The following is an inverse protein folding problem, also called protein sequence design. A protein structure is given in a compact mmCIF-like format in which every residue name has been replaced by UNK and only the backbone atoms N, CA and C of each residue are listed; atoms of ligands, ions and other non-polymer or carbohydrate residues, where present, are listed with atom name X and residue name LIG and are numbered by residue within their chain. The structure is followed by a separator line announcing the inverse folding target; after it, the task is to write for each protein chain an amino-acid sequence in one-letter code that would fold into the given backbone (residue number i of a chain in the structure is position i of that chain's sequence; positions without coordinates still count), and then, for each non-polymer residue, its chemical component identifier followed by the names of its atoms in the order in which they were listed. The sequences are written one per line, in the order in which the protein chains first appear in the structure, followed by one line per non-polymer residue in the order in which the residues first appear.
data_IF_485462697391
#
_entry.id   IF_485462697391
#
_cell.length_a   1.000
_cell.length_b   1.000
_cell.length_c   1.000
_cell.angle_alpha   90.00
_cell.angle_beta   90.00
_cell.angle_gamma   90.00
#
_symmetry.space_group_name_H-M   'P 1'
#
loop_
_entity.id
_entity.type
_entity.pdbx_description
1 polymer ?
#
# COMPACT_ATOMS: atom_id res chain seq x y z
N UNK A 1 34.12 12.59 18.53
CA UNK A 1 33.10 12.37 18.30
C UNK A 1 31.92 13.58 19.14
N UNK A 2 31.65 14.27 18.33
CA UNK A 2 30.78 15.05 18.96
C UNK A 2 29.01 14.95 19.48
N UNK A 3 28.61 15.09 20.37
CA UNK A 3 27.99 14.07 20.94
C UNK A 3 26.47 15.40 21.63
N UNK A 4 25.77 15.27 21.29
CA UNK A 4 24.45 16.45 21.27
C UNK A 4 23.38 15.94 21.54
N UNK A 5 23.02 16.30 22.82
CA UNK A 5 21.56 15.68 23.47
C UNK A 5 20.52 16.36 23.25
N UNK A 6 19.69 15.85 23.26
CA UNK A 6 18.39 16.17 22.24
C UNK A 6 16.85 15.89 23.16
N UNK A 7 16.01 15.99 22.98
CA UNK A 7 14.53 15.30 23.94
C UNK A 7 14.01 14.46 23.16
N UNK A 8 14.22 14.50 21.76
CA UNK A 8 13.25 13.60 21.06
C UNK A 8 13.99 12.90 19.80
N UNK A 9 14.42 11.75 18.99
CA UNK A 9 15.44 11.36 17.77
C UNK A 9 14.00 10.91 17.01
N UNK A 10 13.61 10.63 15.76
CA UNK A 10 12.71 10.65 14.94
C UNK A 10 13.29 9.91 13.89
N UNK A 11 13.19 8.17 13.84
CA UNK A 11 14.36 7.90 12.56
C UNK A 11 13.31 7.73 11.69
N UNK A 12 13.60 7.87 10.40
CA UNK A 12 12.64 8.11 9.22
C UNK A 12 12.15 8.79 8.93
N UNK A 13 12.11 9.80 7.57
CA UNK A 13 11.10 10.65 7.13
C UNK A 13 10.09 10.43 6.48
N UNK A 14 9.50 9.07 6.56
CA UNK A 14 8.52 8.15 6.09
C UNK A 14 7.31 9.19 6.30
N UNK A 15 6.00 8.58 5.98
CA UNK A 15 4.96 9.62 6.39
C UNK A 15 4.70 9.51 7.64
N UNK A 16 4.46 9.06 9.00
CA UNK A 16 4.34 9.87 10.02
C UNK A 16 5.60 10.04 11.03
N UNK A 17 6.55 10.37 10.30
CA UNK A 17 8.13 10.98 10.88
C UNK A 17 8.00 12.08 11.08
N UNK A 18 8.31 12.82 10.11
CA UNK A 18 7.91 14.62 10.13
C UNK A 18 6.71 14.99 10.86
N UNK A 19 5.46 14.39 10.48
CA UNK A 19 4.13 15.12 11.81
C UNK A 19 4.60 14.80 12.78
N UNK A 20 5.36 13.89 13.68
CA UNK A 20 5.47 13.15 14.95
C UNK A 20 6.74 14.02 15.41
N UNK A 21 7.53 14.47 14.60
CA UNK A 21 8.95 15.63 14.94
C UNK A 21 8.23 16.61 15.03
N UNK A 22 7.53 17.35 14.47
CA UNK A 22 6.92 18.49 13.94
C UNK A 22 6.15 18.62 15.23
N UNK A 23 5.02 17.67 15.56
CA UNK A 23 4.40 17.74 16.92
C UNK A 23 5.32 17.79 18.31
N UNK A 24 6.24 16.80 18.32
CA UNK A 24 7.01 17.02 19.66
C UNK A 24 7.94 18.38 19.43
N UNK A 25 7.66 19.42 18.68
CA UNK A 25 9.07 20.48 18.34
C UNK A 25 8.27 21.51 19.07
N UNK A 26 6.90 21.71 18.34
CA UNK A 26 5.58 22.53 18.56
C UNK A 26 5.30 22.42 20.22
N UNK A 27 5.61 21.03 21.17
CA UNK A 27 5.22 21.05 22.31
C UNK A 27 6.55 21.28 22.91
N UNK A 28 7.18 21.86 22.37
CA UNK A 28 8.90 22.87 23.08
C UNK A 28 10.12 22.10 22.84
N UNK A 29 9.77 20.80 22.32
CA UNK A 29 11.00 19.45 22.75
C UNK A 29 12.32 19.93 21.60
N UNK A 30 13.42 19.81 22.02
CA UNK A 30 14.46 19.93 20.81
C UNK A 30 14.40 18.09 20.05
N UNK A 31 14.09 17.96 18.98
CA UNK A 31 14.04 17.14 18.00
C UNK A 31 14.88 16.86 16.82
N UNK A 32 15.57 16.04 16.70
CA UNK A 32 16.61 15.52 15.59
C UNK A 32 15.48 14.30 14.83
N UNK A 33 15.57 15.00 13.50
CA UNK A 33 14.63 13.73 12.50
C UNK A 33 15.51 13.49 11.40
N UNK A 34 15.72 12.22 11.61
CA UNK A 34 16.77 11.14 10.64
C UNK A 34 16.34 11.03 9.71
N UNK A 35 17.09 10.80 8.31
CA UNK A 35 16.71 10.31 7.23
C UNK A 35 17.75 9.56 6.26
N UNK A 36 17.62 8.25 5.69
CA UNK A 36 18.84 7.82 4.91
C UNK A 36 18.95 9.00 3.77
N UNK A 37 18.05 8.99 2.82
CA UNK A 37 18.11 9.40 1.35
C UNK A 37 17.09 10.73 1.27
N UNK A 38 15.86 10.21 1.26
CA UNK A 38 15.20 11.43 0.93
C UNK A 38 13.67 11.57 1.48
N UNK A 39 13.38 12.78 2.02
CA UNK A 39 12.02 12.98 2.69
C UNK A 39 10.72 12.37 2.04
N UNK A 40 9.63 11.91 2.99
CA UNK A 40 8.74 11.29 2.54
C UNK A 40 8.25 9.72 1.92
N UNK A 41 9.97 9.42 2.67
CA UNK A 41 9.39 7.82 2.47
C UNK A 41 9.36 7.03 1.46
N UNK A 42 8.44 5.70 1.57
CA UNK A 42 8.54 4.70 0.21
C UNK A 42 7.35 5.58 -0.32
N UNK A 43 6.54 6.09 0.36
CA UNK A 43 4.91 6.46 -0.11
C UNK A 43 5.28 7.36 -0.98
N UNK A 44 6.12 8.95 -0.94
CA UNK A 44 6.22 9.87 -1.56
C UNK A 44 7.51 9.21 -2.76
N UNK A 45 8.38 8.71 -2.46
CA UNK A 45 9.60 8.39 -3.35
C UNK A 45 9.70 6.74 -4.49
N UNK A 46 8.76 5.67 -3.45
CA UNK A 46 8.93 4.67 -4.46
C UNK A 46 7.97 4.17 -4.41
N UNK A 47 6.43 4.83 -3.47
CA UNK A 47 5.34 4.08 -3.80
C UNK A 47 3.98 4.69 -4.14
N UNK A 48 2.86 4.83 -3.28
CA UNK A 48 1.71 5.52 -3.54
C UNK A 48 1.50 6.37 -4.48
N UNK A 49 2.41 7.59 -4.21
CA UNK A 49 2.16 8.86 -5.15
C UNK A 49 2.96 8.50 -6.60
N UNK A 50 4.04 8.17 -6.91
CA UNK A 50 4.72 7.84 -7.87
C UNK A 50 3.49 7.12 -9.14
N UNK A 51 2.84 5.77 -8.27
CA UNK A 51 1.84 4.49 -9.21
C UNK A 51 1.12 5.25 -9.17
N UNK A 52 0.48 6.36 -8.12
CA UNK A 52 -0.86 6.81 -8.85
C UNK A 52 -0.80 7.90 -10.18
N UNK A 53 0.47 8.29 -10.00
CA UNK A 53 0.82 9.21 -10.92
C UNK A 53 0.85 8.74 -12.42
N UNK A 54 1.60 7.43 -12.18
CA UNK A 54 2.02 6.80 -13.37
C UNK A 54 0.43 5.97 -13.91
N UNK A 55 -0.35 5.57 -12.81
CA UNK A 55 -1.59 4.83 -13.57
C UNK A 55 -2.67 6.16 -14.23
N UNK A 56 -2.71 7.18 -13.50
CA UNK A 56 -3.20 8.27 -14.59
C UNK A 56 -3.20 8.30 -16.20
N UNK A 57 -1.39 8.39 -16.18
CA UNK A 57 -1.50 8.42 -17.95
C UNK A 57 -1.65 6.80 -18.56
N UNK A 58 -1.49 5.35 -17.35
CA UNK A 58 -2.39 4.18 -18.27
C UNK A 58 -3.69 4.48 -18.43
N UNK A 59 -4.64 4.97 -17.09
CA UNK A 59 -5.75 5.24 -17.43
C UNK A 59 -6.03 5.77 -18.85
N UNK A 60 -5.16 6.73 -18.87
CA UNK A 60 -5.70 8.17 -20.25
C UNK A 60 -5.38 6.90 -21.52
N UNK A 61 -4.13 6.45 -21.86
CA UNK A 61 -4.06 5.67 -22.72
C UNK A 61 -5.02 4.33 -23.07
N UNK A 62 -5.55 3.82 -21.92
CA UNK A 62 -7.00 2.85 -22.05
C UNK A 62 -8.00 3.86 -22.67
N UNK A 63 -8.38 4.66 -22.14
CA UNK A 63 -9.45 5.03 -22.07
C UNK A 63 -9.64 5.69 -24.29
N UNK A 64 -8.04 6.18 -24.32
CA UNK A 64 -7.74 6.03 -25.67
C UNK A 64 -8.29 5.32 -26.46
N UNK A 65 -7.91 4.11 -26.25
CA UNK A 65 -8.55 2.77 -26.73
C UNK A 65 -9.87 2.44 -26.86
N UNK A 66 -10.50 2.81 -26.19
CA UNK A 66 -11.72 2.53 -25.78
C UNK A 66 -12.76 3.65 -26.17
N UNK A 67 -11.81 4.29 -26.90
CA UNK A 67 -12.69 5.90 -26.78
C UNK A 67 -14.00 5.70 -28.34
N UNK A 68 -13.86 4.88 -29.33
CA UNK A 68 -14.58 4.05 -30.14
C UNK A 68 -16.27 3.60 -29.10
N UNK A 69 -16.14 3.10 -28.50
CA UNK A 69 -17.10 2.51 -28.03
C UNK A 69 -18.21 3.71 -26.98
N UNK A 70 -17.58 4.79 -27.13
CA UNK A 70 -18.48 6.38 -27.03
C UNK A 70 -18.45 7.38 -28.46
N UNK A 71 -18.02 6.69 -29.38
CA UNK A 71 -18.93 7.27 -30.65
C UNK A 71 -17.73 8.03 -31.08
N UNK A 72 -16.34 8.06 -30.20
CA UNK A 72 -14.85 9.32 -30.49
C UNK A 72 -14.26 8.38 -31.22
N UNK A 73 -13.76 9.14 -32.30
CA UNK A 73 -12.95 8.72 -33.31
C UNK A 73 -11.66 8.99 -33.36
N UNK A 74 -10.46 8.42 -32.48
CA UNK A 74 -9.21 8.86 -32.41
C UNK A 74 -8.41 7.42 -32.76
N UNK A 75 -6.83 8.01 -33.64
CA UNK A 75 -5.70 6.95 -33.67
C UNK A 75 -5.54 6.21 -32.47
N UNK A 76 -4.51 5.33 -32.61
CA UNK A 76 -3.88 4.41 -31.86
C UNK A 76 -3.30 5.14 -31.19
N UNK A 77 -3.00 5.07 -29.42
CA UNK A 77 -2.43 6.14 -28.62
C UNK A 77 -1.27 5.66 -28.83
N UNK A 78 -0.04 6.71 -29.02
CA UNK A 78 1.23 6.33 -28.94
C UNK A 78 1.51 6.75 -27.82
N UNK A 79 2.18 5.96 -26.52
CA UNK A 79 2.44 6.25 -24.90
C UNK A 79 3.94 6.54 -25.24
N UNK A 80 4.55 7.99 -25.31
CA UNK A 80 5.99 8.45 -24.86
C UNK A 80 6.22 8.30 -23.27
N UNK A 81 6.82 6.86 -22.84
CA UNK A 81 6.57 6.31 -21.55
C UNK A 81 7.73 7.85 -20.99
N UNK A 82 8.70 8.08 -22.12
CA UNK A 82 9.69 8.87 -21.15
C UNK A 82 9.13 10.26 -20.44
N UNK A 83 8.48 11.15 -21.11
CA UNK A 83 7.21 11.86 -20.83
C UNK A 83 6.56 11.49 -19.70
N UNK A 84 5.97 10.38 -20.02
CA UNK A 84 4.70 9.95 -18.53
C UNK A 84 5.60 9.93 -17.55
N UNK A 85 7.17 9.05 -17.54
CA UNK A 85 7.86 9.62 -16.16
C UNK A 85 7.91 10.96 -15.91
N UNK A 86 8.68 11.60 -17.27
CA UNK A 86 9.10 13.18 -16.57
C UNK A 86 7.51 13.82 -15.73
N UNK A 87 6.48 13.51 -15.94
CA UNK A 87 5.70 14.02 -15.34
C UNK A 87 5.71 13.86 -14.08
N UNK A 88 5.23 12.35 -13.66
CA UNK A 88 5.31 11.33 -12.71
C UNK A 88 6.65 12.42 -11.58
N UNK A 89 8.17 12.26 -12.25
CA UNK A 89 8.38 12.82 -11.04
C UNK A 89 8.86 14.21 -11.41
N UNK A 90 8.16 15.36 -11.76
CA UNK A 90 8.03 16.86 -11.62
C UNK A 90 6.96 16.71 -10.65
N UNK A 91 5.75 16.14 -10.38
CA UNK A 91 4.89 15.81 -9.21
C UNK A 91 5.50 15.44 -8.26
N UNK A 92 6.24 14.55 -7.80
CA UNK A 92 6.50 13.89 -6.81
C UNK A 92 7.83 14.94 -6.20
N UNK A 93 8.27 15.34 -6.97
CA UNK A 93 10.04 16.71 -6.93
C UNK A 93 8.82 17.92 -6.12
N UNK A 94 8.04 18.47 -6.74
CA UNK A 94 7.32 19.72 -5.61
C UNK A 94 6.95 19.07 -4.73
N UNK A 95 6.39 17.66 -4.34
CA UNK A 95 5.85 17.37 -3.08
C UNK A 95 6.92 17.58 -2.44
N UNK A 96 8.16 16.73 -2.72
CA UNK A 96 9.20 16.45 -1.34
C UNK A 96 9.80 17.52 -1.15
N UNK A 97 9.96 18.86 -2.29
CA UNK A 97 10.08 20.48 -2.09
C UNK A 97 9.41 21.00 -1.08
N UNK A 98 8.38 21.00 -1.04
CA UNK A 98 7.10 21.54 -0.26
C UNK A 98 7.20 20.55 1.30
N UNK A 99 7.66 19.83 1.70
CA UNK A 99 7.46 18.52 2.95
C UNK A 99 9.03 19.29 3.30
N UNK A 100 10.32 19.07 2.46
CA UNK A 100 11.28 19.66 3.22
C UNK A 100 11.40 21.19 3.51
N UNK A 101 10.72 22.05 2.84
CA UNK A 101 10.72 23.55 3.12
C UNK A 101 9.91 23.77 4.33
N UNK A 102 8.70 22.52 5.07
CA UNK A 102 8.14 22.35 6.24
C UNK A 102 8.72 21.78 7.12
N UNK A 103 9.41 20.97 7.01
CA UNK A 103 10.49 20.88 7.96
C UNK A 103 11.75 21.81 8.31
N UNK A 104 12.21 22.59 7.12
CA UNK A 104 13.12 23.27 7.68
C UNK A 104 12.27 24.41 8.31
N UNK A 105 11.15 25.13 8.34
CA UNK A 105 10.80 26.04 8.84
C UNK A 105 9.75 25.63 10.50
N UNK A 106 10.02 24.48 10.80
CA UNK A 106 9.71 24.23 11.77
C UNK A 106 10.87 24.80 12.96
N UNK A 107 10.71 24.97 13.96
CA UNK A 107 11.37 25.36 15.28
C UNK A 107 11.65 24.23 16.27
N UNK A 108 12.71 24.53 16.33
CA UNK A 108 13.37 23.36 17.76
C UNK A 108 13.63 21.70 16.96
N UNK A 109 12.95 21.86 15.48
CA UNK A 109 13.29 20.56 14.58
C UNK A 109 14.63 20.94 13.60
N UNK A 110 15.64 19.33 13.51
CA UNK A 110 16.89 19.68 13.31
C UNK A 110 16.11 18.47 12.23
N UNK A 111 16.47 18.47 11.40
CA UNK A 111 17.15 16.94 9.63
C UNK A 111 18.15 17.07 9.70
N UNK A 112 18.38 15.65 9.75
CA UNK A 112 20.12 15.17 9.46
C UNK A 112 19.90 13.92 8.44
N UNK A 113 20.56 14.07 7.07
CA UNK A 113 21.06 12.86 6.59
C UNK A 113 22.09 12.35 7.03
N UNK A 114 21.61 10.58 6.77
CA UNK A 114 22.33 9.64 7.28
C UNK A 114 22.10 8.48 7.45
N UNK A 115 22.41 7.31 7.94
CA UNK A 115 22.37 5.97 8.19
C UNK A 115 21.81 5.79 10.00
N UNK A 116 21.16 5.94 10.71
CA UNK A 116 21.38 5.76 12.16
C UNK A 116 21.39 4.30 12.54
N UNK A 117 22.46 4.27 13.09
CA UNK A 117 22.46 3.17 14.48
C UNK A 117 21.90 3.19 15.79
N UNK A 118 21.06 2.54 16.30
CA UNK A 118 20.70 3.10 17.70
C UNK A 118 20.64 1.73 18.77
N UNK A 119 21.85 2.09 20.03
CA UNK A 119 21.40 1.86 21.24
C UNK A 119 20.81 1.74 22.59
N UNK A 120 20.07 1.12 22.61
CA UNK A 120 19.34 1.17 23.76
C UNK A 120 19.97 1.21 25.07
N UNK A 121 19.13 2.35 25.69
CA UNK A 121 19.50 2.21 27.38
C UNK A 121 17.98 1.16 28.12
N UNK A 122 18.41 0.42 28.78
CA UNK A 122 17.05 -0.36 29.41
C UNK A 122 16.72 0.51 30.74
N UNK A 123 17.25 1.37 30.63
CA UNK A 123 16.20 1.97 31.81
C UNK A 123 15.64 3.57 31.15
N UNK A 124 16.03 3.65 30.23
CA UNK A 124 14.93 4.40 29.24
C UNK A 124 15.69 6.14 29.97
N UNK A 125 16.92 6.36 30.20
CA UNK A 125 17.29 7.58 30.37
C UNK A 125 18.02 8.51 29.28
N UNK A 126 18.67 7.57 28.94
CA UNK A 126 19.25 8.36 26.99
C UNK A 126 19.72 7.13 26.51
N UNK A 127 19.08 7.19 25.18
CA UNK A 127 19.24 6.08 24.03
C UNK A 127 20.28 6.67 23.22
N UNK A 128 21.49 5.77 22.57
CA UNK A 128 22.17 6.53 21.71
C UNK A 128 21.76 6.13 20.52
N UNK A 129 21.89 6.90 19.12
CA UNK A 129 21.90 6.93 18.24
C UNK A 129 22.85 7.36 17.53
N UNK A 130 23.69 6.76 16.54
CA UNK A 130 24.97 7.27 16.11
C UNK A 130 25.06 7.29 14.94
N UNK A 131 25.01 8.25 13.84
CA UNK A 131 25.26 8.54 12.76
C UNK A 131 26.77 9.44 12.04
N UNK A 132 27.31 8.22 11.09
CA UNK A 132 28.46 9.03 10.98
C UNK A 132 29.56 8.92 12.50
N UNK A 133 29.89 10.56 12.39
CA UNK A 133 30.91 10.72 13.57
C UNK A 133 30.06 11.61 14.54
N UNK A 134 28.95 11.45 14.41
CA UNK A 134 28.02 12.52 15.17
C UNK A 134 27.29 11.18 16.28
N UNK A 135 27.01 10.99 17.31
CA UNK A 135 26.21 10.99 18.23
C UNK A 135 25.35 11.60 19.16
N UNK A 136 23.97 11.33 18.89
CA UNK A 136 23.14 11.65 19.71
C UNK A 136 22.56 10.93 20.60
N UNK A 137 21.50 11.80 21.83
CA UNK A 137 21.41 11.08 22.82
C UNK A 137 19.86 11.93 22.99
N UNK A 138 18.99 10.86 23.64
CA UNK A 138 17.47 11.68 23.95
C UNK A 138 16.87 9.97 24.88
N UNK A 139 16.12 10.44 25.71
CA UNK A 139 15.39 9.43 26.69
C UNK A 139 14.37 9.32 25.58
N UNK A 140 14.08 9.86 24.30
CA UNK A 140 12.29 9.21 23.29
C UNK A 140 13.15 8.88 22.32
N UNK A 141 13.33 7.77 21.15
CA UNK A 141 13.43 8.09 20.06
C UNK A 141 11.85 6.96 19.38
N UNK A 142 11.54 7.59 17.99
CA UNK A 142 10.35 7.20 17.51
C UNK A 142 11.34 6.51 16.08
N UNK A 143 11.16 5.74 15.87
CA UNK A 143 11.16 4.21 15.02
C UNK A 143 10.60 4.53 13.85
N UNK A 144 10.58 5.22 12.72
CA UNK A 144 9.75 5.36 11.83
C UNK A 144 10.66 4.46 10.10
N UNK A 145 11.11 3.04 10.33
CA UNK A 145 11.81 3.04 9.18
C UNK A 145 11.58 2.36 8.18
N UNK A 146 10.19 1.98 8.35
CA UNK A 146 8.88 1.29 6.90
C UNK A 146 9.35 -0.14 7.05
N UNK A 147 9.48 -0.53 5.60
CA UNK A 147 9.69 -1.82 4.96
C UNK A 147 10.28 -1.44 3.49
N UNK A 148 11.02 -2.58 2.89
CA UNK A 148 11.12 -2.71 1.48
C UNK A 148 10.70 -3.95 1.27
N UNK A 149 11.01 -3.83 -0.50
CA UNK A 149 10.29 -5.14 -0.84
C UNK A 149 10.91 -6.57 -0.61
N UNK A 150 10.34 -7.66 -0.46
CA UNK A 150 11.34 -8.77 0.21
C UNK A 150 11.58 -9.52 -1.28
N UNK A 151 12.84 -10.12 -1.31
CA UNK A 151 13.49 -11.07 -2.39
C UNK A 151 13.58 -12.32 -1.97
N UNK A 152 12.67 -13.24 -1.91
CA UNK A 152 13.21 -14.44 -1.71
C UNK A 152 14.55 -14.93 -2.80
N UNK A 153 15.57 -15.84 -1.94
CA UNK A 153 16.10 -16.73 -2.50
C UNK A 153 16.05 -17.32 -3.63
N UNK A 154 15.64 -16.82 -4.62
CA UNK A 154 15.69 -17.65 -5.90
C UNK A 154 17.25 -18.21 -6.33
N UNK A 155 16.82 -19.35 -6.94
CA UNK A 155 17.90 -20.22 -7.52
C UNK A 155 18.06 -19.31 -8.79
N UNK A 156 19.64 -18.70 -8.98
CA UNK A 156 20.28 -17.96 -10.30
C UNK A 156 19.77 -16.77 -9.71
N UNK A 157 19.09 -15.90 -9.47
CA UNK A 157 18.57 -14.55 -9.18
C UNK A 157 19.61 -13.49 -9.58
N UNK A 158 20.92 -13.87 -8.28
CA UNK A 158 22.05 -13.04 -8.47
C UNK A 158 23.26 -13.19 -9.52
N UNK A 159 22.74 -14.15 -10.59
CA UNK A 159 23.24 -13.87 -12.30
C UNK A 159 22.29 -12.60 -12.52
N UNK A 160 21.12 -12.32 -13.20
CA UNK A 160 20.60 -11.67 -13.65
C UNK A 160 19.93 -10.04 -12.71
N UNK A 161 20.22 -8.91 -13.45
CA UNK A 161 19.30 -7.69 -13.17
C UNK A 161 17.77 -7.94 -13.27
N UNK A 162 17.61 -7.77 -11.58
CA UNK A 162 15.42 -7.97 -11.77
C UNK A 162 15.80 -6.06 -10.82
N UNK A 163 14.18 -5.89 -10.82
CA UNK A 163 13.56 -4.62 -10.45
C UNK A 163 12.75 -5.07 -9.08
N UNK A 164 12.58 -4.08 -8.34
CA UNK A 164 11.86 -3.93 -7.05
C UNK A 164 10.78 -2.36 -8.07
N UNK A 165 9.83 -2.42 -7.35
CA UNK A 165 8.92 -1.27 -7.33
C UNK A 165 9.94 0.30 -7.60
N UNK A 166 11.08 0.01 -6.91
CA UNK A 166 12.31 0.92 -7.26
C UNK A 166 12.80 1.30 -8.34
N UNK A 167 13.21 0.34 -8.73
CA UNK A 167 13.90 0.01 -10.26
C UNK A 167 13.12 0.37 -11.21
N UNK A 168 12.02 -0.38 -11.13
CA UNK A 168 11.06 -0.27 -12.15
C UNK A 168 10.22 1.38 -12.18
N UNK A 169 9.97 2.18 -11.44
CA UNK A 169 9.92 3.23 -11.20
C UNK A 169 10.98 4.34 -11.46
N UNK A 170 12.44 3.96 -11.90
CA UNK A 170 13.29 4.76 -12.63
C UNK A 170 13.66 4.50 -13.77
N UNK A 171 12.87 3.36 -14.41
CA UNK A 171 12.87 3.11 -16.21
C UNK A 171 12.50 4.44 -16.61
N UNK A 172 13.49 4.55 -17.74
CA UNK A 172 12.94 5.64 -18.84
C UNK A 172 12.23 4.50 -20.25
N UNK A 173 12.76 3.97 -20.10
CA UNK A 173 12.09 2.81 -21.27
C UNK A 173 10.70 2.28 -21.13
N UNK A 174 10.24 1.60 -22.08
CA UNK A 174 8.69 0.78 -21.70
C UNK A 174 9.59 -0.52 -21.83
N UNK A 175 9.83 -1.50 -21.00
CA UNK A 175 10.13 -2.55 -21.22
C UNK A 175 9.36 -3.45 -21.94
N UNK A 176 9.71 -4.09 -23.15
CA UNK A 176 9.34 -4.96 -24.58
C UNK A 176 8.16 -6.07 -23.79
N UNK A 177 8.48 -6.72 -22.57
CA UNK A 177 8.33 -7.78 -22.16
C UNK A 177 8.58 -8.14 -20.65
N UNK A 178 7.65 -7.59 -19.54
CA UNK A 178 7.61 -6.98 -18.59
C UNK A 178 6.81 -8.75 -17.46
N UNK A 179 8.45 -9.43 -17.19
CA UNK A 179 8.05 -10.66 -16.35
C UNK A 179 8.00 -10.02 -14.56
N UNK A 180 6.56 -10.36 -13.87
CA UNK A 180 6.17 -9.96 -12.39
C UNK A 180 6.13 -11.29 -11.62
N UNK A 181 7.06 -11.33 -11.03
CA UNK A 181 6.87 -12.21 -9.84
C UNK A 181 5.98 -12.24 -8.36
N UNK A 182 4.80 -12.66 -8.44
CA UNK A 182 3.89 -12.17 -7.71
C UNK A 182 2.68 -11.09 -8.01
N UNK A 183 1.68 -12.65 -7.37
CA UNK A 183 0.20 -11.80 -7.42
C UNK A 183 -0.47 -10.94 -6.87
N UNK A 184 0.15 -10.37 -6.02
CA UNK A 184 -0.38 -9.03 -5.09
C UNK A 184 -0.75 -8.24 -5.69
N UNK A 185 -1.08 -6.99 -4.78
CA UNK A 185 -1.55 -5.66 -5.35
C UNK A 185 -0.43 -4.94 -6.28
N UNK A 186 0.46 -4.90 -5.84
CA UNK A 186 2.20 -4.18 -6.63
C UNK A 186 2.34 -4.66 -7.75
N UNK A 187 2.33 -6.12 -7.82
CA UNK A 187 2.31 -6.89 -8.95
C UNK A 187 0.91 -6.91 -10.12
N UNK A 188 -0.28 -6.12 -9.75
CA UNK A 188 -1.21 -6.78 -10.61
C UNK A 188 -1.63 -5.26 -11.08
N UNK A 189 -1.12 -4.52 -9.98
CA UNK A 189 -1.23 -2.79 -10.75
C UNK A 189 0.24 -2.49 -11.31
N UNK A 190 1.28 -2.62 -11.74
CA UNK A 190 1.88 -2.74 -12.08
C UNK A 190 1.74 -3.48 -13.53
N UNK A 191 1.08 -4.52 -13.77
CA UNK A 191 0.80 -5.39 -14.70
C UNK A 191 0.09 -4.75 -15.27
N UNK A 192 -1.28 -4.04 -14.75
CA UNK A 192 -2.17 -3.52 -16.03
C UNK A 192 -1.50 -2.14 -16.50
N UNK A 193 -0.96 -1.80 -15.65
CA UNK A 193 -0.33 -0.03 -16.22
C UNK A 193 0.59 -0.19 -17.18
N UNK A 194 1.93 -1.32 -17.07
CA UNK A 194 2.29 -1.64 -17.82
C UNK A 194 2.17 -2.70 -18.98
N UNK A 195 0.68 -3.26 -19.42
CA UNK A 195 -0.22 -3.78 -20.40
C UNK A 195 -0.78 -2.31 -21.22
N UNK A 196 -1.53 -1.72 -20.23
CA UNK A 196 -1.81 -0.80 -20.91
C UNK A 196 -0.87 0.43 -21.61
N UNK A 197 0.52 0.51 -21.77
CA UNK A 197 1.05 1.14 -22.14
C UNK A 197 1.81 0.62 -23.48
N UNK A 198 1.59 -0.70 -23.08
CA UNK A 198 1.89 -1.37 -24.97
C UNK A 198 3.09 -2.45 -24.39
N UNK A 199 3.72 -2.84 -23.48
CA UNK A 199 4.42 -3.59 -22.66
C UNK A 199 3.69 -5.59 -22.82
N UNK A 200 3.99 -6.40 -23.18
CA UNK A 200 3.96 -8.32 -22.66
C UNK A 200 4.22 -7.95 -21.60
N UNK A 201 2.90 -8.31 -20.67
CA UNK A 201 3.20 -8.75 -19.16
C UNK A 201 2.88 -10.14 -18.81
N UNK A 202 3.93 -10.59 -18.38
CA UNK A 202 3.05 -12.20 -17.77
C UNK A 202 3.16 -11.99 -16.08
N UNK A 203 2.55 -12.74 -15.49
CA UNK A 203 2.29 -12.37 -13.73
C UNK A 203 2.70 -13.74 -13.62
N UNK A 204 3.69 -13.86 -12.63
CA UNK A 204 3.76 -15.42 -11.46
C UNK A 204 3.12 -15.10 -10.54
N UNK A 205 1.97 -15.88 -10.14
CA UNK A 205 0.98 -15.95 -9.47
C UNK A 205 1.30 -16.90 -7.91
N UNK A 206 2.21 -17.51 -7.24
CA UNK A 206 2.58 -18.15 -6.54
C UNK A 206 2.00 -18.22 -4.92
N UNK A 207 0.67 -17.39 -4.94
CA UNK A 207 0.07 -18.08 -3.88
C UNK A 207 -1.44 -17.28 -4.42
N UNK A 208 -1.74 -17.30 -6.21
CA UNK A 208 -2.45 -16.48 -6.51
C UNK A 208 -2.73 -15.12 -6.69
N UNK A 209 -3.85 -14.78 -7.31
CA UNK A 209 -4.54 -13.24 -7.90
C UNK A 209 -5.20 -12.80 -6.78
N UNK A 210 -4.34 -11.58 -5.98
CA UNK A 210 -4.94 -10.99 -4.67
C UNK A 210 -5.25 -12.25 -3.99
N UNK A 211 -4.53 -13.21 -2.97
CA UNK A 211 -4.43 -13.70 -2.51
C UNK A 211 -5.36 -13.56 -1.06
N UNK A 212 -5.48 -12.39 -0.63
CA UNK A 212 -5.79 -11.72 0.52
C UNK A 212 -7.40 -11.82 0.24
N UNK A 213 -7.92 -11.61 -0.78
CA UNK A 213 -9.47 -11.73 -1.38
C UNK A 213 -10.45 -12.89 -1.01
N UNK A 214 -11.44 -12.32 -0.95
CA UNK A 214 -12.57 -14.01 -1.67
C UNK A 214 -12.22 -13.89 -2.95
N UNK A 215 -12.00 -15.69 -3.05
CA UNK A 215 -11.80 -16.31 -4.34
C UNK A 215 -12.31 -15.61 -5.55
N UNK A 216 -14.00 -15.26 -5.52
CA UNK A 216 -14.61 -14.88 -6.68
C UNK A 216 -14.04 -13.68 -7.25
N UNK A 217 -14.06 -12.51 -5.99
CA UNK A 217 -13.02 -11.20 -6.39
C UNK A 217 -11.64 -11.39 -6.76
N UNK A 218 -10.47 -12.77 -6.60
CA UNK A 218 -9.53 -12.96 -7.57
C UNK A 218 -9.99 -13.32 -8.79
N UNK A 219 -10.68 -13.82 -8.96
CA UNK A 219 -11.40 -14.64 -10.18
C UNK A 219 -11.37 -13.20 -10.97
N UNK A 220 -12.23 -12.33 -10.94
CA UNK A 220 -13.20 -11.06 -11.22
C UNK A 220 -11.67 -10.27 -11.68
N UNK A 221 -10.86 -10.15 -10.85
CA UNK A 221 -9.84 -9.56 -10.95
C UNK A 221 -8.77 -10.18 -12.14
N UNK A 222 -8.47 -11.44 -12.18
CA UNK A 222 -7.40 -12.25 -13.13
C UNK A 222 -8.49 -12.02 -14.20
N UNK A 223 -9.56 -12.28 -14.98
CA UNK A 223 -10.57 -12.65 -15.58
C UNK A 223 -10.10 -10.99 -16.25
N UNK A 224 -10.29 -9.61 -15.74
CA UNK A 224 -9.91 -8.54 -15.96
C UNK A 224 -8.41 -8.32 -16.38
N UNK A 225 -7.62 -8.68 -15.70
CA UNK A 225 -6.51 -8.83 -16.22
C UNK A 225 -6.36 -9.34 -17.69
N UNK A 226 -6.45 -10.48 -17.44
CA UNK A 226 -6.22 -11.55 -18.68
C UNK A 226 -7.07 -10.98 -20.19
N UNK A 227 -8.45 -10.10 -19.79
CA UNK A 227 -9.22 -9.24 -20.71
C UNK A 227 -8.16 -8.03 -21.37
N UNK A 228 -7.48 -7.95 -20.55
CA UNK A 228 -6.29 -6.73 -21.43
C UNK A 228 -4.97 -7.08 -21.54
N UNK A 229 -5.25 -8.43 -22.01
CA UNK A 229 -3.69 -9.47 -22.35
C UNK A 229 -2.89 -9.71 -21.28
N UNK A 230 -3.06 -9.06 -20.21
CA UNK A 230 -1.90 -9.66 -18.84
C UNK A 230 -1.85 -11.23 -19.46
N UNK A 231 -0.88 -12.18 -19.37
CA UNK A 231 -1.23 -13.00 -19.04
C UNK A 231 -0.50 -13.64 -17.73
N UNK A 232 -1.31 -14.41 -16.91
CA UNK A 232 -1.33 -14.86 -15.65
C UNK A 232 -1.14 -16.55 -15.89
N UNK A 233 0.06 -16.88 -14.61
CA UNK A 233 0.50 -17.92 -14.86
C UNK A 233 0.12 -18.47 -13.27
N UNK A 234 -0.45 -19.65 -12.96
CA UNK A 234 -0.58 -19.90 -11.01
C UNK A 234 1.42 -20.78 -11.83
N UNK A 235 1.59 -20.88 -9.98
CA UNK A 235 2.79 -21.33 -9.88
C UNK A 235 3.89 -20.37 -9.13
N UNK A 236 4.89 -20.71 -8.54
CA UNK A 236 5.85 -20.07 -8.15
C UNK A 236 7.41 -19.87 -8.94
N UNK A 237 8.37 -18.76 -8.54
CA UNK A 237 9.47 -18.49 -9.86
C UNK A 237 10.06 -19.76 -8.80
N UNK A 238 10.80 -20.93 -9.07
CA UNK A 238 11.73 -21.63 -9.18
C UNK A 238 13.06 -21.06 -9.37
N UNK A 239 13.68 -21.05 -10.30
CA UNK A 239 14.74 -20.49 -10.99
C UNK A 239 14.51 -19.47 -11.99
N UNK A 240 15.95 -18.33 -11.80
CA UNK A 240 15.98 -17.43 -12.68
C UNK A 240 17.71 -17.80 -13.53
N UNK A 241 17.54 -17.69 -15.13
CA UNK A 241 18.91 -17.23 -15.61
C UNK A 241 18.75 -16.20 -16.57
N UNK A 242 20.20 -15.89 -16.73
CA UNK A 242 20.38 -15.50 -18.06
C UNK A 242 19.97 -15.62 -19.55
N UNK A 243 19.06 -14.95 -19.97
CA UNK A 243 18.85 -14.94 -21.54
C UNK A 243 19.06 -14.08 -22.23
N UNK A 244 19.09 -14.63 -23.68
CA UNK A 244 19.85 -13.37 -24.88
C UNK A 244 18.79 -12.17 -24.93
N UNK A 245 17.38 -12.01 -24.61
CA UNK A 245 16.23 -10.97 -24.56
C UNK A 245 16.55 -10.48 -23.15
N UNK A 246 17.12 -10.47 -22.37
CA UNK A 246 17.38 -10.63 -21.01
C UNK A 246 17.29 -11.41 -19.93
N UNK A 247 16.09 -12.01 -19.11
CA UNK A 247 15.36 -13.22 -18.37
C UNK A 247 14.91 -14.30 -18.48
N UNK A 248 15.22 -15.32 -18.59
CA UNK A 248 14.26 -16.80 -18.51
C UNK A 248 14.03 -17.01 -16.97
N UNK A 249 12.70 -16.87 -16.56
CA UNK A 249 12.07 -17.15 -15.56
C UNK A 249 11.63 -18.54 -15.19
N UNK A 250 11.87 -20.11 -14.67
CA UNK A 250 10.89 -21.30 -14.79
C UNK A 250 10.25 -20.83 -13.62
N UNK A 251 9.17 -21.32 -13.98
CA UNK A 251 7.84 -21.59 -12.97
C UNK A 251 7.95 -23.18 -12.01
N UNK A 252 7.42 -23.59 -10.75
CA UNK A 252 7.57 -24.97 -10.22
C UNK A 252 6.96 -26.04 -11.03
N UNK A 253 6.05 -25.37 -12.24
CA UNK A 253 5.74 -26.58 -13.23
C UNK A 253 6.29 -27.09 -14.44
N UNK A 254 7.60 -26.40 -14.41
CA UNK A 254 8.47 -26.55 -15.27
C UNK A 254 7.95 -25.74 -17.07
N UNK A 255 7.15 -24.63 -16.58
CA UNK A 255 7.11 -23.88 -17.36
C UNK A 255 8.34 -22.98 -17.64
N UNK A 256 8.37 -21.97 -19.01
CA UNK A 256 9.58 -21.42 -19.00
C UNK A 256 8.94 -19.55 -19.80
N UNK A 257 9.13 -19.17 -19.29
CA UNK A 257 8.79 -17.55 -19.80
C UNK A 257 10.45 -16.47 -20.06
N UNK A 258 10.21 -16.38 -20.90
CA UNK A 258 11.36 -15.04 -21.21
C UNK A 258 10.97 -13.64 -21.37
N UNK A 259 11.97 -12.80 -20.79
CA UNK A 259 11.19 -11.38 -20.86
C UNK A 259 12.00 -10.46 -20.84
N UNK A 260 12.34 -9.20 -21.33
CA UNK A 260 13.06 -8.45 -21.02
C UNK A 260 13.77 -7.54 -19.45
N UNK A 261 12.69 -7.96 -18.80
CA UNK A 261 12.42 -7.11 -17.71
C UNK A 261 12.05 -7.90 -16.66
N UNK A 262 12.67 -8.06 -15.09
CA UNK A 262 12.00 -9.13 -13.81
C UNK A 262 11.06 -8.25 -12.94
N UNK A 263 9.97 -8.05 -12.56
CA UNK A 263 10.03 -7.45 -10.93
C UNK A 263 9.82 -8.46 -10.07
N UNK A 264 10.18 -8.59 -8.88
CA UNK A 264 10.25 -8.72 -8.13
C UNK A 264 8.89 -8.19 -6.73
N UNK A 265 7.71 -8.95 -6.89
CA UNK A 265 6.71 -8.29 -5.92
C UNK A 265 6.04 -8.86 -5.08
N UNK A 266 6.98 -9.73 -4.31
CA UNK A 266 6.74 -11.13 -3.92
C UNK A 266 6.90 -10.68 -1.99
N UNK A 267 6.50 -9.76 -2.13
CA UNK A 267 5.89 -8.95 -0.74
C UNK A 267 6.57 -7.81 0.00
N UNK A 268 6.56 -7.78 1.24
CA UNK A 268 7.81 -6.66 1.89
C UNK A 268 7.86 -7.17 3.20
N UNK A 269 9.05 -6.90 3.67
CA UNK A 269 9.74 -6.66 4.63
C UNK A 269 10.74 -6.06 5.51
N UNK A 270 10.03 -6.30 7.41
CA UNK A 270 10.10 -4.83 7.71
C UNK A 270 12.12 -4.54 7.77
N UNK A 271 12.15 -2.92 7.90
CA UNK A 271 13.87 -2.15 7.58
C UNK A 271 14.05 -2.55 9.25
N UNK A 272 13.84 -3.35 10.14
CA UNK A 272 14.33 -3.43 11.69
C UNK A 272 15.68 -3.51 11.63
N UNK A 273 16.57 -4.48 10.86
CA UNK A 273 17.38 -4.95 10.73
C UNK A 273 18.26 -4.35 10.33
N UNK A 274 18.09 -2.34 9.61
CA UNK A 274 19.14 -1.77 9.79
C UNK A 274 19.61 -0.83 10.73
N UNK A 275 18.88 -0.89 11.86
CA UNK A 275 19.16 -0.36 13.18
C UNK A 275 20.43 -0.67 13.95
N UNK A 276 21.10 -1.73 13.37
CA UNK A 276 22.55 -2.38 14.38
C UNK A 276 21.84 -3.67 14.94
N UNK A 277 22.71 -3.81 15.42
CA UNK A 277 22.84 -5.23 16.33
C UNK A 277 22.05 -5.12 17.38
N UNK A 278 22.49 -4.18 17.94
CA UNK A 278 22.85 -3.85 19.74
C UNK A 278 21.30 -2.91 19.99
N UNK A 279 20.37 -2.78 18.88
CA UNK A 279 19.12 -1.88 19.51
C UNK A 279 17.96 -2.59 20.56
N UNK A 280 18.61 -4.53 20.81
CA UNK A 280 17.80 -4.56 21.67
C UNK A 280 16.18 -5.11 21.93
N UNK A 281 15.81 -4.35 21.00
CA UNK A 281 14.14 -4.71 20.43
C UNK A 281 13.90 -5.72 19.89
N UNK A 282 12.30 -6.11 20.85
CA UNK A 282 11.82 -7.33 20.70
C UNK A 282 11.10 -7.42 18.92
N UNK A 283 11.65 -8.52 18.72
CA UNK A 283 10.26 -8.47 16.58
C UNK A 283 9.73 -10.16 17.11
N UNK A 284 8.61 -9.81 16.47
CA UNK A 284 8.28 -10.99 15.92
C UNK A 284 8.87 -11.72 14.95
N UNK A 285 8.71 -13.54 14.61
CA UNK A 285 9.29 -13.91 13.26
C UNK A 285 9.35 -13.76 12.02
N UNK A 286 8.84 -12.43 11.88
CA UNK A 286 8.73 -11.88 10.35
C UNK A 286 9.51 -10.70 10.16
N UNK A 287 10.13 -10.20 11.47
CA UNK A 287 10.93 -9.05 11.88
C UNK A 287 10.45 -7.83 12.19
N UNK A 288 9.22 -8.14 12.48
CA UNK A 288 8.56 -6.67 12.53
C UNK A 288 8.90 -6.27 13.99
N UNK A 289 8.99 -5.01 14.36
CA UNK A 289 8.89 -4.41 16.22
C UNK A 289 7.65 -5.09 16.77
N UNK A 290 7.36 -5.69 17.63
CA UNK A 290 6.77 -6.14 18.92
C UNK A 290 5.60 -4.46 19.58
N UNK A 291 4.91 -4.25 19.90
CA UNK A 291 4.40 -2.86 19.98
C UNK A 291 3.69 -3.42 20.74
N UNK A 292 3.16 -2.07 21.47
CA UNK A 292 1.93 -2.39 22.76
C UNK A 292 0.82 -1.59 22.35
N UNK A 293 -0.50 -1.16 22.41
CA UNK A 293 -1.44 -0.64 22.12
C UNK A 293 -1.06 0.68 21.83
N UNK A 294 -0.39 1.66 22.58
CA UNK A 294 0.30 2.89 22.15
C UNK A 294 1.55 2.78 21.27
N UNK A 295 1.89 1.53 20.63
CA UNK A 295 3.07 1.78 19.77
C UNK A 295 4.35 1.44 20.49
N UNK A 296 4.46 1.86 21.93
CA UNK A 296 5.78 1.49 22.38
C UNK A 296 6.62 -0.01 22.66
N UNK A 297 7.67 0.20 22.02
CA UNK A 297 8.35 -1.35 22.26
C UNK A 297 8.54 -2.13 23.19
N UNK A 298 8.90 -3.51 22.99
CA UNK A 298 10.02 -4.04 24.75
C UNK A 298 10.71 -2.90 25.03
N UNK A 299 11.09 -1.88 24.78
CA UNK A 299 12.38 -1.16 25.22
C UNK A 299 11.71 0.06 25.67
N UNK A 300 11.46 1.06 26.91
CA UNK A 300 11.09 2.23 27.32
C UNK A 300 11.80 3.11 26.94
N UNK A 301 10.95 4.55 26.41
CA UNK A 301 11.34 5.35 25.88
C UNK A 301 11.69 5.14 24.09
N UNK A 302 10.81 3.99 23.54
CA UNK A 302 11.20 3.39 22.00
C UNK A 302 10.14 3.37 21.67
N UNK A 303 9.51 3.97 20.59
CA UNK A 303 8.33 4.08 20.10
C UNK A 303 8.65 2.98 18.45
N UNK A 304 7.52 2.33 17.90
CA UNK A 304 7.55 2.11 16.57
C UNK A 304 6.34 2.01 15.19
N UNK A 305 6.18 3.00 14.81
CA UNK A 305 5.23 3.42 13.60
C UNK A 305 5.57 3.30 12.05
N UNK A 306 4.37 3.12 11.67
CA UNK A 306 4.34 2.96 10.38
C UNK A 306 4.49 1.35 10.14
N UNK A 307 4.83 0.87 8.68
CA UNK A 307 5.37 -0.08 8.65
C UNK A 307 5.99 -1.62 9.03
N UNK A 308 7.16 -0.77 10.16
CA UNK A 308 8.43 -1.41 10.93
C UNK A 308 7.24 -2.26 12.07
N UNK A 309 6.28 -1.84 12.29
CA UNK A 309 5.60 -2.50 13.48
C UNK A 309 4.85 -3.53 12.42
N UNK A 310 4.09 -3.46 11.83
CA UNK A 310 3.57 -4.93 11.14
C UNK A 310 2.19 -4.88 11.23
N UNK A 311 1.59 -3.58 11.56
CA UNK A 311 -0.03 -3.23 12.39
C UNK A 311 -0.53 -2.28 10.98
N UNK A 312 -0.15 -2.65 10.07
CA UNK A 312 -0.89 -1.50 8.60
C UNK A 312 0.01 -2.26 7.54
N UNK A 313 0.46 -1.72 7.15
CA UNK A 313 1.33 -1.81 5.83
C UNK A 313 1.05 -0.85 4.41
N UNK A 314 0.48 -0.08 5.11
CA UNK A 314 -0.33 1.34 4.13
C UNK A 314 0.23 2.71 4.62
N UNK A 315 -0.18 3.81 3.88
CA UNK A 315 0.47 4.99 4.15
C UNK A 315 -0.54 5.55 4.74
N UNK A 316 -2.16 5.54 5.30
CA UNK A 316 -2.81 5.85 5.91
C UNK A 316 -2.66 5.19 7.39
N UNK A 317 -2.71 3.76 7.19
CA UNK A 317 -2.24 3.31 8.34
C UNK A 317 -0.81 3.82 9.38
N UNK A 318 0.03 3.99 8.37
CA UNK A 318 1.23 4.81 9.58
C UNK A 318 0.88 6.14 10.02
N UNK A 319 0.35 6.92 9.10
CA UNK A 319 -0.11 8.38 8.93
C UNK A 319 -1.17 8.20 10.81
N UNK A 320 -2.07 7.66 10.71
CA UNK A 320 -2.87 6.98 11.70
C UNK A 320 -2.07 6.79 12.63
N UNK A 321 -0.92 6.30 12.71
CA UNK A 321 0.28 5.63 13.88
C UNK A 321 0.35 6.79 14.58
N UNK A 322 0.77 7.98 13.99
CA UNK A 322 1.03 9.34 14.13
C UNK A 322 -0.23 10.05 15.26
N UNK A 323 -0.98 10.08 14.70
CA UNK A 323 -2.28 10.85 15.31
C UNK A 323 -2.88 9.78 15.90
N UNK A 324 -2.68 8.66 16.45
CA UNK A 324 -2.96 8.14 17.40
C UNK A 324 -1.62 8.19 18.73
N UNK A 325 -0.74 8.30 18.01
CA UNK A 325 0.53 8.54 19.73
C UNK A 325 -0.12 10.08 20.50
N UNK A 326 -0.45 11.22 19.37
CA UNK A 326 -0.59 12.21 19.59
C UNK A 326 -2.06 12.45 20.83
N UNK A 327 -2.83 11.13 20.60
CA UNK A 327 -3.99 11.36 20.97
C UNK A 327 -4.45 10.37 22.05
N UNK A 328 -4.16 10.94 23.45
CA UNK A 328 -4.33 9.53 24.66
C UNK A 328 -5.27 8.95 24.37
N UNK A 329 -6.80 9.30 24.53
CA UNK A 329 -7.65 8.94 24.09
C UNK A 329 -7.95 7.80 23.04
N UNK A 330 -7.16 7.49 22.42
CA UNK A 330 -6.64 6.67 20.98
C UNK A 330 -5.59 5.41 21.29
N UNK A 331 -6.29 4.35 20.72
CA UNK A 331 -5.29 2.86 20.82
C UNK A 331 -5.33 2.86 19.18
N UNK A 332 -4.38 1.40 18.80
CA UNK A 332 -4.25 0.88 17.75
C UNK A 332 -5.29 -0.44 17.59
N UNK A 333 -6.00 -0.94 18.83
CA UNK A 333 -6.88 -1.64 19.08
C UNK A 333 -8.22 -1.91 17.99
N UNK A 334 -8.75 0.00 18.39
CA UNK A 334 -9.84 0.20 18.00
C UNK A 334 -9.62 0.50 16.42
N UNK A 335 -8.87 0.39 15.97
CA UNK A 335 -8.50 0.68 14.30
C UNK A 335 -9.46 0.03 13.48
N UNK A 336 -10.59 0.53 12.54
CA UNK A 336 -10.80 0.06 11.40
C UNK A 336 -9.86 0.01 10.18
N UNK A 337 -9.64 -1.04 9.78
CA UNK A 337 -8.64 -1.05 8.62
C UNK A 337 -9.09 -1.02 7.50
N UNK A 338 -8.90 -0.32 6.57
CA UNK A 338 -9.54 0.06 5.24
C UNK A 338 -8.25 0.29 4.60
N UNK A 339 -8.22 -0.94 3.13
CA UNK A 339 -7.25 -0.34 2.14
C UNK A 339 -8.00 -0.64 0.38
N UNK A 340 -7.01 0.18 -0.32
CA UNK A 340 -7.77 0.04 -2.12
C UNK A 340 -6.34 -0.55 -2.45
N UNK A 341 -6.76 -1.58 -3.58
CA UNK A 341 -5.47 -2.04 -4.57
C UNK A 341 -6.40 -1.11 -5.59
N UNK A 342 -5.27 -0.79 -6.86
CA UNK A 342 -5.79 0.50 -7.45
C UNK A 342 -5.03 -0.05 -9.02
N UNK A 343 -6.18 -1.32 -8.93
CA UNK A 343 -6.14 -1.74 -10.95
C UNK A 343 -7.16 -0.36 -11.37
N UNK A 344 -7.96 -0.74 -12.36
CA UNK A 344 -8.74 0.02 -13.13
C UNK A 344 -9.61 -1.21 -13.91
N UNK A 345 -11.31 -1.58 -13.56
CA UNK A 345 -11.71 -0.41 -11.66
C UNK A 345 -10.87 -1.11 -10.34
N UNK A 346 -10.99 0.03 -9.24
CA UNK A 346 -9.90 -0.31 -8.36
C UNK A 346 -10.93 -1.28 -7.04
N UNK A 347 -10.19 -1.85 -6.54
CA UNK A 347 -10.91 -2.99 -5.66
C UNK A 347 -10.65 -1.69 -4.34
N UNK A 348 -12.04 -1.55 -3.03
CA UNK A 348 -11.71 -1.22 -1.93
C UNK A 348 -11.96 -1.94 -0.83
N UNK A 349 -11.73 -1.99 0.37
CA UNK A 349 -12.19 -2.97 1.14
C UNK A 349 -11.97 -2.76 2.26
N UNK A 350 -12.89 -3.07 3.53
CA UNK A 350 -12.58 -2.99 4.79
C UNK A 350 -13.48 -4.15 5.54
N UNK A 351 -12.98 -4.33 6.52
CA UNK A 351 -13.40 -5.39 7.79
C UNK A 351 -13.39 -6.86 7.27
N UNK A 352 -14.41 -7.60 7.45
CA UNK A 352 -14.13 -9.10 6.92
C UNK A 352 -14.08 -9.81 5.26
N UNK A 353 -13.49 -10.56 5.31
CA UNK A 353 -13.72 -11.35 4.12
C UNK A 353 -15.13 -12.03 4.62
N UNK A 354 -15.85 -12.59 2.92
CA UNK A 354 -17.12 -14.07 3.47
C UNK A 354 -15.78 -15.19 4.26
N UNK A 355 -14.68 -15.56 3.88
CA UNK A 355 -14.25 -16.09 4.83
C UNK A 355 -14.25 -16.28 5.98
N UNK A 356 -13.27 -15.21 6.67
CA UNK A 356 -13.24 -14.67 7.94
C UNK A 356 -14.85 -14.44 8.49
N UNK A 357 -16.01 -13.81 8.31
CA UNK A 357 -16.92 -14.04 8.65
C UNK A 357 -18.02 -15.26 8.55
N UNK A 358 -17.53 -16.11 7.85
CA UNK A 358 -17.78 -17.73 8.27
C UNK A 358 -17.31 -18.57 9.65
N UNK A 359 -15.64 -17.67 9.70
CA UNK A 359 -15.60 -18.45 10.69
C UNK A 359 -15.65 -17.50 12.26
N UNK A 360 -16.59 -16.49 12.18
CA UNK A 360 -16.22 -15.63 13.26
C UNK A 360 -17.39 -16.33 14.46
N UNK A 361 -17.97 -17.28 14.00
CA UNK A 361 -19.39 -18.16 14.83
C UNK A 361 -20.57 -16.83 14.82
N UNK A 362 -20.75 -15.61 14.28
CA UNK A 362 -21.33 -14.57 13.96
C UNK A 362 -23.07 -15.17 13.34
N UNK A 363 -23.70 -14.65 12.99
CA UNK A 363 -24.76 -14.70 12.47
C UNK A 363 -24.76 -13.31 11.35
N UNK A 364 -24.22 -13.98 10.01
CA UNK A 364 -23.76 -12.96 9.37
C UNK A 364 -24.88 -13.10 8.17
N UNK A 365 -25.46 -11.80 8.00
CA UNK A 365 -26.36 -11.43 6.55
C UNK A 365 -25.43 -10.76 5.78
N UNK A 366 -25.31 -11.01 4.51
CA UNK A 366 -24.11 -10.49 2.97
C UNK A 366 -25.96 -9.95 2.31
N UNK A 367 -25.35 -8.87 1.56
CA UNK A 367 -26.05 -8.26 0.67
C UNK A 367 -24.73 -8.45 -0.51
N UNK A 368 -25.10 -8.19 -1.81
CA UNK A 368 -24.45 -8.17 -2.87
C UNK A 368 -25.00 -8.12 -4.50
N UNK A 369 -24.22 -7.43 -5.20
CA UNK A 369 -24.60 -7.36 -6.56
C UNK A 369 -23.51 -7.02 -7.40
N UNK A 370 -23.80 -7.52 -8.93
CA UNK A 370 -22.76 -7.28 -9.75
C UNK A 370 -22.56 -5.80 -10.04
N UNK A 371 -21.58 -5.30 -10.29
CA UNK A 371 -21.35 -3.59 -10.91
C UNK A 371 -22.49 -3.71 -12.53
N UNK A 372 -22.74 -5.14 -13.03
CA UNK A 372 -23.49 -4.55 -13.72
C UNK A 372 -24.97 -4.57 -13.97
N UNK A 373 -25.00 -4.59 -12.68
CA UNK A 373 -26.44 -4.02 -12.65
C UNK A 373 -26.85 -2.88 -11.51
N UNK A 374 -25.69 -1.97 -11.44
CA UNK A 374 -25.39 -0.51 -11.33
C UNK A 374 -25.59 0.49 -12.22
N UNK A 375 -26.53 0.94 -12.17
CA UNK A 375 -26.73 2.13 -13.36
C UNK A 375 -25.42 3.04 -13.65
N UNK A 376 -24.97 3.71 -12.68
CA UNK A 376 -23.68 4.44 -13.20
C UNK A 376 -22.77 3.94 -13.90
N UNK A 377 -22.48 2.48 -13.16
CA UNK A 377 -21.55 1.38 -13.92
C UNK A 377 -21.72 1.21 -14.78
N UNK A 378 -23.25 1.28 -15.91
CA UNK A 378 -24.06 0.47 -16.64
C UNK A 378 -23.64 1.89 -17.99
N UNK A 379 -23.51 3.33 -17.53
CA UNK A 379 -23.91 4.50 -17.84
C UNK A 379 -22.25 4.81 -18.33
N UNK A 380 -21.38 4.78 -17.84
CA UNK A 380 -20.22 4.67 -17.95
C UNK A 380 -19.63 3.72 -18.69
N UNK A 381 -20.15 2.56 -18.85
CA UNK A 381 -19.27 1.65 -19.56
C UNK A 381 -18.58 0.71 -18.69
N UNK A 382 -18.76 0.72 -17.35
CA UNK A 382 -17.92 0.08 -16.43
C UNK A 382 -18.23 -1.09 -15.66
N UNK A 383 -18.84 -2.03 -16.05
CA UNK A 383 -19.90 -3.06 -15.47
C UNK A 383 -18.65 -4.19 -14.84
N UNK A 384 -17.50 -3.83 -14.87
CA UNK A 384 -16.83 -4.50 -14.02
C UNK A 384 -16.84 -5.39 -12.49
N UNK A 385 -16.46 -6.41 -12.20
CA UNK A 385 -16.94 -6.34 -10.27
C UNK A 385 -17.77 -6.23 -9.58
N UNK A 386 -17.94 -6.11 -8.51
CA UNK A 386 -19.01 -6.72 -7.57
C UNK A 386 -19.36 -5.25 -6.51
N UNK A 387 -19.84 -5.26 -5.96
CA UNK A 387 -20.33 -4.65 -4.36
C UNK A 387 -20.74 -5.98 -3.72
N UNK A 388 -20.02 -5.89 -1.97
CA UNK A 388 -20.53 -6.56 -1.33
C UNK A 388 -20.57 -5.74 0.06
N UNK A 389 -21.37 -6.13 0.99
CA UNK A 389 -21.55 -5.84 2.36
C UNK A 389 -21.77 -6.91 3.22
N UNK A 390 -20.97 -7.13 4.59
CA UNK A 390 -22.02 -8.03 5.32
C UNK A 390 -22.01 -6.87 7.04
N UNK A 391 -23.11 -7.68 6.81
CA UNK A 391 -23.50 -7.21 8.30
C UNK A 391 -23.71 -8.24 9.51
N UNK A 392 -23.29 -7.80 10.67
CA UNK A 392 -24.25 -9.00 11.84
C UNK A 392 -25.50 -8.76 12.27
N UNK A 393 -25.96 -10.08 12.05
CA UNK A 393 -27.75 -10.21 12.40
C UNK A 393 -28.22 -9.57 13.52
N UNK A 394 -27.21 -9.87 15.07
CA UNK A 394 -27.77 -9.58 16.19
C UNK A 394 -27.45 -8.07 16.02
N UNK A 395 -26.40 -7.29 15.83
CA UNK A 395 -25.95 -6.28 16.76
C UNK A 395 -26.44 -5.05 15.40
N UNK A 396 -26.58 -5.62 14.21
CA UNK A 396 -27.13 -4.52 13.25
C UNK A 396 -25.99 -3.78 12.35
N UNK A 397 -24.49 -4.33 12.97
CA UNK A 397 -23.13 -3.66 12.39
C UNK A 397 -22.50 -4.18 10.79
N UNK A 398 -21.65 -3.23 10.58
CA UNK A 398 -21.26 -3.73 9.16
C UNK A 398 -20.20 -4.42 10.08
N UNK A 399 -20.07 -5.66 9.21
CA UNK A 399 -18.62 -6.18 9.57
C UNK A 399 -17.75 -6.49 8.30
N UNK A 400 -17.61 -6.15 7.36
CA UNK A 400 -16.87 -5.97 6.12
C UNK A 400 -17.77 -5.58 5.01
N UNK A 401 -17.07 -4.98 3.84
CA UNK A 401 -17.31 -4.46 2.72
C UNK A 401 -16.30 -5.00 1.61
N UNK A 402 -16.80 -5.16 -0.03
CA UNK A 402 -15.66 -4.99 -0.72
C UNK A 402 -16.44 -4.53 -2.06
N UNK A 403 -15.85 -3.52 -2.46
CA UNK A 403 -16.48 -2.90 -4.08
C UNK A 403 -15.04 -2.95 -4.78
N UNK A 404 -14.96 -4.11 -5.96
CA UNK A 404 -14.61 -3.70 -7.04
C UNK A 404 -15.00 -3.17 -7.71
N UNK A 405 -14.66 -1.97 -8.93
CA UNK A 405 -15.68 -1.57 -9.60
C UNK A 405 -15.12 0.08 -9.54
N UNK A 406 -15.85 0.92 -10.26
CA UNK A 406 -15.59 2.25 -10.65
C UNK A 406 -15.63 3.10 -9.00
N UNK A 407 -14.77 3.77 -8.73
CA UNK A 407 -14.49 4.41 -7.35
C UNK A 407 -14.93 3.76 -6.03
N UNK A 408 -14.40 2.46 -6.36
CA UNK A 408 -14.67 1.54 -5.26
C UNK A 408 -13.31 1.74 -4.14
N UNK A 409 -12.44 2.60 -4.32
CA UNK A 409 -11.55 3.19 -3.76
C UNK A 409 -11.50 4.21 -2.45
N UNK A 410 -12.70 5.03 -3.05
CA UNK A 410 -13.55 6.31 -2.35
C UNK A 410 -14.81 5.67 -1.86
N UNK A 411 -15.46 4.77 -2.37
CA UNK A 411 -16.96 4.57 -1.65
C UNK A 411 -16.89 3.61 -0.51
N UNK A 412 -15.54 2.94 -0.30
CA UNK A 412 -15.08 1.87 1.06
C UNK A 412 -15.02 3.01 2.17
N UNK A 413 -14.48 4.14 1.62
CA UNK A 413 -14.64 4.78 3.15
C UNK A 413 -15.81 5.48 4.00
N UNK A 414 -16.37 5.14 2.95
CA UNK A 414 -18.02 5.37 3.36
C UNK A 414 -18.61 4.40 4.87
N UNK A 415 -18.14 2.95 4.11
CA UNK A 415 -18.67 1.88 4.73
C UNK A 415 -17.50 2.00 5.92
N UNK A 416 -16.06 1.95 5.99
CA UNK A 416 -15.27 2.24 7.15
C UNK A 416 -15.75 3.66 7.94
N UNK A 417 -15.88 4.73 7.64
CA UNK A 417 -16.74 5.64 8.56
C UNK A 417 -17.77 5.20 9.42
N UNK A 418 -19.18 4.47 8.63
CA UNK A 418 -20.28 3.70 9.50
C UNK A 418 -19.00 2.65 10.01
N UNK A 419 -18.18 2.20 10.18
CA UNK A 419 -17.89 1.51 11.10
C UNK A 419 -17.56 1.73 12.01
N UNK A 420 -16.75 2.78 11.99
CA UNK A 420 -16.10 3.58 12.88
C UNK A 420 -16.73 4.16 13.60
N UNK A 421 -17.62 4.66 13.37
CA UNK A 421 -18.71 5.34 13.83
C UNK A 421 -19.84 4.24 14.70
N UNK A 422 -19.97 2.95 14.92
CA UNK A 422 -20.53 2.25 14.92
C UNK A 422 -22.22 2.83 14.64
N UNK A 423 -22.20 2.88 13.05
CA UNK A 423 -23.68 3.10 12.22
C UNK A 423 -24.36 1.96 11.95
N UNK A 424 -25.68 1.52 13.01
CA UNK A 424 -26.23 0.62 12.09
C UNK A 424 -26.89 0.45 10.81
N UNK A 425 -27.06 -0.46 10.32
CA UNK A 425 -27.07 -0.82 8.43
C UNK A 425 -28.46 0.04 8.18
N UNK A 426 -29.66 0.02 9.16
CA UNK A 426 -30.93 0.15 9.14
C UNK A 426 -30.89 2.27 8.55
N UNK A 427 -29.65 2.45 9.52
CA UNK A 427 -29.38 4.04 9.36
C UNK A 427 -28.99 4.13 8.24
N UNK A 428 -27.98 3.49 7.61
CA UNK A 428 -27.25 4.10 5.91
C UNK A 428 -28.16 3.61 5.04
N UNK A 429 -28.88 2.26 5.01
CA UNK A 429 -29.89 1.96 4.35
C UNK A 429 -31.02 2.62 3.97
N UNK A 430 -31.54 3.88 4.82
CA UNK A 430 -32.36 4.53 4.85
C UNK A 430 -32.13 6.30 4.80
N UNK A 431 -30.91 6.47 4.24
CA UNK A 431 -30.71 7.50 3.88
C UNK A 431 -30.66 8.25 2.25
N UNK A 432 -31.08 9.31 2.16
CA UNK A 432 -31.43 9.73 0.36
C UNK A 432 -30.52 9.76 -0.22
N UNK A 433 -29.87 8.76 -1.19
CA UNK A 433 -29.05 9.35 -2.43
C UNK A 433 -28.62 9.79 -3.07
N UNK A 434 -28.00 10.50 -3.93
CA UNK A 434 -27.81 11.24 -4.81
C UNK A 434 -28.26 10.51 -6.36
N UNK A 435 -29.20 10.29 -7.16
CA UNK A 435 -28.97 9.93 -8.45
C UNK A 435 -28.66 10.47 -9.36
N UNK A 436 -27.89 10.04 -10.65
CA UNK A 436 -27.49 8.72 -10.51
C UNK A 436 -26.05 8.90 -10.12
N UNK A 437 -25.09 8.16 -9.20
CA UNK A 437 -24.70 8.16 -8.84
C UNK A 437 -23.80 6.51 -8.26
N UNK A 438 -22.69 6.07 -8.00
CA UNK A 438 -21.99 5.08 -7.43
C UNK A 438 -22.39 4.93 -6.37
N UNK A 439 -22.82 5.91 -5.19
CA UNK A 439 -22.47 5.63 -3.98
C UNK A 439 -24.22 5.49 -3.22
N UNK A 440 -25.16 5.46 -4.56
CA UNK A 440 -26.53 5.45 -4.05
C UNK A 440 -26.87 4.06 -4.43
N UNK A 441 -25.28 3.08 -4.37
CA UNK A 441 -26.13 1.61 -4.24
C UNK A 441 -25.63 1.33 -2.75
N UNK A 442 -25.15 1.92 -1.81
CA UNK A 442 -24.52 1.30 -0.68
C UNK A 442 -26.06 1.60 0.44
N UNK A 443 -27.00 2.29 0.15
CA UNK A 443 -28.12 2.12 0.84
C UNK A 443 -28.74 0.97 0.22
N UNK A 444 -28.85 1.01 -1.04
CA UNK A 444 -29.65 -0.05 -2.13
C UNK A 444 -29.54 -1.26 -2.05
N UNK A 445 -28.17 -1.46 -1.85
CA UNK A 445 -27.74 -3.09 -1.28
C UNK A 445 -28.39 -3.36 -0.35
N UNK A 446 -28.33 -2.24 0.66
CA UNK A 446 -28.90 -2.99 2.00
C UNK A 446 -30.41 -3.34 2.65
N UNK A 447 -31.34 -3.63 1.13
CA UNK A 447 -32.50 -3.95 1.01
C UNK A 447 -32.36 -5.20 0.69
N UNK A 448 -31.72 -5.78 0.55
CA UNK A 448 -31.28 -7.43 -0.26
C UNK A 448 -30.87 -8.04 0.55
N UNK A 449 -30.63 -8.23 1.89
CA UNK A 449 -29.75 -8.96 3.02
C UNK A 449 -30.10 -10.55 3.15
N UNK A 450 -29.37 -11.22 3.08
CA UNK A 450 -29.50 -13.07 2.85
C UNK A 450 -28.46 -13.15 3.53
N UNK A 451 -29.26 -14.19 4.99
CA UNK A 451 -27.92 -15.25 5.49
C UNK A 451 -27.15 -15.70 4.62
N UNK A 452 -25.83 -15.51 5.06
CA UNK A 452 -25.14 -16.29 4.78
C UNK A 452 -24.56 -17.70 4.75
N UNK A 453 -24.52 -18.19 3.56
CA UNK A 453 -24.17 -19.63 3.85
C UNK A 453 -23.25 -20.05 4.05
#
# INVERSE_FOLDING_TARGET
MTVTECDAIVIGAGQPGPGVAGWLAEEGKRVVLIETEKVGGTCLNHGCKPTKALRASAAIAHQVRRASEYGVRVGEPHVDFAAAMDRVWSIIDEMRDSLSKWIDSVDNLELIYGTAQLVTDPEGVAHQVMIDDRELRAPEVYLNLGARAAVPPVPGLDSVSYLTEVELLALRELPAHLVIAGGGYIGLEFGQMFRRFGSEVTIIAGGGVAPREDTDVSAIIAEMLAGEGVKIIEGRTERVSPHESGVEVTVDDGTKITGTHLLMATGRRSNSDLLGPDHGIATDERGFFTIDSRFQTSVKGVWALGDVNGHGSFTHTAYQDGQILQDPSRDVDGRVTEYAMFTDPPLGRVGMTVREARESGRKVLKAEVPMSSVSRAILEGETTGLMRILVDADSEQILGATILGMHGDDLIQILGLAMQAHVPYPVIRNVLPIHPTMAEFVPSILRSLEPLE
#
